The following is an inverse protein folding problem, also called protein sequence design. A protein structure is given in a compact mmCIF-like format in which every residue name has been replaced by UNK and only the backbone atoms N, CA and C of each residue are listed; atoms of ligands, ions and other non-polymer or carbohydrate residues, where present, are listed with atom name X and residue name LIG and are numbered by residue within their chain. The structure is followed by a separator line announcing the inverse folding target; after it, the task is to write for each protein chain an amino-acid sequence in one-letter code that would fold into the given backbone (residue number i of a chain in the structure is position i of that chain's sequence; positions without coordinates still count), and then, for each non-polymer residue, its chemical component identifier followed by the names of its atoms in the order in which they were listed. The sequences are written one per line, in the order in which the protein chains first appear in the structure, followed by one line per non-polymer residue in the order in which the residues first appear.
data_IF_152129468311
#
_entry.id   IF_152129468311
#
_cell.length_a   1.000
_cell.length_b   1.000
_cell.length_c   1.000
_cell.angle_alpha   90.00
_cell.angle_beta   90.00
_cell.angle_gamma   90.00
#
_symmetry.space_group_name_H-M   'P 1'
#
loop_
_entity.id
_entity.type
_entity.pdbx_description
1 polymer ?
#
# COMPACT_ATOMS: atom_id res chain seq x y z
N UNK A 1 -23.38 -17.58 17.75
CA UNK A 1 -22.33 -16.71 18.36
C UNK A 1 -22.61 -15.66 17.88
N UNK A 2 -22.84 -14.54 18.49
CA UNK A 2 -22.87 -12.98 17.77
C UNK A 2 -21.37 -12.37 17.14
N UNK A 3 -21.88 -11.95 15.99
CA UNK A 3 -21.00 -11.05 15.19
C UNK A 3 -20.51 -10.05 16.25
N UNK A 4 -21.49 -9.18 16.74
CA UNK A 4 -21.08 -8.38 17.93
C UNK A 4 -19.95 -8.96 18.74
N UNK A 5 -20.33 -9.78 19.70
CA UNK A 5 -19.66 -10.73 20.42
C UNK A 5 -17.80 -11.13 20.14
N UNK A 6 -17.65 -11.53 18.84
CA UNK A 6 -16.55 -11.71 18.42
C UNK A 6 -15.53 -9.93 18.09
N UNK A 7 -16.29 -9.57 17.69
CA UNK A 7 -15.88 -7.96 17.37
C UNK A 7 -15.10 -7.49 18.52
N UNK A 8 -16.32 -7.88 20.18
CA UNK A 8 -15.67 -7.12 21.47
C UNK A 8 -14.50 -8.02 21.34
N UNK A 9 -14.34 -8.92 21.37
CA UNK A 9 -13.24 -9.67 21.89
C UNK A 9 -12.13 -9.74 21.19
N UNK A 10 -12.07 -9.28 19.65
CA UNK A 10 -11.15 -8.93 18.77
C UNK A 10 -10.58 -7.59 19.18
N UNK A 11 -11.47 -6.81 19.87
CA UNK A 11 -10.97 -5.43 20.12
C UNK A 11 -10.24 -5.41 21.64
N UNK A 12 -10.61 -6.30 22.47
CA UNK A 12 -10.01 -6.53 24.05
C UNK A 12 -8.48 -7.12 23.75
N UNK A 13 -8.62 -7.93 22.69
CA UNK A 13 -7.12 -8.77 22.56
C UNK A 13 -6.30 -7.72 21.90
N UNK A 14 -6.93 -6.84 20.34
CA UNK A 14 -5.84 -5.72 20.49
C UNK A 14 -5.30 -4.91 21.54
N UNK A 15 -6.08 -4.40 21.89
CA UNK A 15 -6.00 -3.54 23.03
C UNK A 15 -4.74 -4.12 24.06
N UNK A 16 -4.76 -5.19 24.75
CA UNK A 16 -4.00 -5.68 25.29
C UNK A 16 -2.68 -6.11 24.66
N UNK A 17 -2.91 -6.49 23.29
CA UNK A 17 -1.01 -6.34 22.46
C UNK A 17 -0.72 -4.93 22.24
N UNK A 18 -1.48 -3.86 22.20
CA UNK A 18 -0.69 -2.58 22.22
C UNK A 18 0.02 -1.83 23.32
N UNK A 19 -0.70 -2.50 24.28
CA UNK A 19 -0.14 -2.26 26.02
C UNK A 19 1.31 -2.75 26.14
N UNK A 20 0.75 -4.13 25.81
CA UNK A 20 2.11 -5.19 26.32
C UNK A 20 3.28 -4.71 25.17
N UNK A 21 2.82 -4.33 23.79
CA UNK A 21 3.53 -3.74 23.20
C UNK A 21 4.81 -2.41 23.60
N UNK A 22 3.67 -1.48 24.16
CA UNK A 22 4.43 -0.18 24.94
C UNK A 22 5.02 -0.62 25.88
N UNK A 23 4.97 -1.41 26.72
CA UNK A 23 5.64 -1.57 28.11
C UNK A 23 6.92 -2.28 27.72
N UNK A 24 6.79 -2.88 26.53
CA UNK A 24 7.74 -3.36 26.28
C UNK A 24 8.85 -2.79 25.86
N UNK A 25 8.40 -1.28 24.65
CA UNK A 25 9.16 -0.05 24.08
C UNK A 25 9.37 0.96 25.51
N UNK A 26 8.92 1.08 26.29
CA UNK A 26 9.46 1.43 27.64
C UNK A 26 10.47 0.83 28.15
N UNK A 27 10.18 -0.50 28.62
CA UNK A 27 11.53 -1.31 29.17
C UNK A 27 12.77 -1.46 28.75
N UNK A 28 13.00 -1.29 27.25
CA UNK A 28 14.13 -1.32 26.63
C UNK A 28 14.90 0.23 26.37
N UNK A 29 13.73 1.45 26.11
CA UNK A 29 13.82 2.26 25.90
C UNK A 29 15.22 3.11 27.60
N UNK A 30 15.66 3.60 27.40
CA UNK A 30 16.64 4.07 28.13
C UNK A 30 16.59 5.83 28.53
N UNK A 31 16.03 6.37 27.71
CA UNK A 31 15.53 8.14 27.68
C UNK A 31 14.23 8.14 27.21
N UNK A 32 13.77 9.39 27.18
CA UNK A 32 12.58 9.84 26.70
C UNK A 32 12.35 9.21 25.15
N UNK A 33 11.13 9.00 24.67
CA UNK A 33 10.45 8.70 23.71
C UNK A 33 8.98 8.95 23.48
N UNK A 34 9.39 10.04 22.60
CA UNK A 34 7.65 11.23 22.34
C UNK A 34 6.19 10.00 21.74
N UNK A 35 5.46 9.77 22.12
CA UNK A 35 4.73 9.06 21.57
C UNK A 35 3.52 10.65 20.85
N UNK A 36 3.83 10.27 19.19
CA UNK A 36 2.60 10.94 18.79
C UNK A 36 1.65 10.78 18.31
N UNK A 37 0.12 11.09 19.13
CA UNK A 37 -0.87 10.70 19.05
C UNK A 37 -1.47 10.32 20.50
N UNK A 38 -2.38 9.40 20.52
CA UNK A 38 -2.73 9.04 21.86
C UNK A 38 -1.79 8.23 22.16
N UNK A 39 -2.20 8.19 23.44
CA UNK A 39 -1.29 7.55 24.68
C UNK A 39 -1.97 5.71 24.30
N UNK A 40 -1.19 4.90 24.28
CA UNK A 40 -1.05 3.17 24.55
C UNK A 40 -2.46 3.27 25.79
N UNK A 41 -2.86 2.51 25.57
CA UNK A 41 -3.08 1.01 24.69
C UNK A 41 -4.12 2.29 23.51
N UNK A 42 -4.88 3.18 23.53
CA UNK A 42 -5.54 3.70 22.37
C UNK A 42 -4.58 4.04 21.79
N UNK A 43 -5.45 4.11 20.33
CA UNK A 43 -4.86 4.45 19.00
C UNK A 43 -5.10 3.19 17.78
N UNK A 44 -4.88 3.62 16.98
CA UNK A 44 -4.46 2.31 15.86
C UNK A 44 -2.96 2.05 15.63
N UNK A 45 -1.99 3.03 15.68
CA UNK A 45 -0.60 2.74 15.69
C UNK A 45 -0.04 3.46 16.88
N UNK A 46 1.28 2.88 16.89
CA UNK A 46 2.25 3.83 17.97
C UNK A 46 2.99 4.48 16.93
N UNK A 47 3.07 5.70 17.26
CA UNK A 47 3.73 6.64 16.41
C UNK A 47 4.54 6.95 17.26
N UNK A 48 6.48 6.97 17.27
CA UNK A 48 7.08 6.91 18.18
C UNK A 48 8.58 7.98 17.60
N UNK A 49 8.76 8.59 18.46
CA UNK A 49 10.00 9.47 18.39
C UNK A 49 10.88 9.40 19.21
N UNK A 50 12.17 9.06 18.77
CA UNK A 50 13.41 8.54 19.91
C UNK A 50 14.69 8.95 19.49
N UNK A 51 15.54 9.38 20.55
CA UNK A 51 17.05 9.30 20.30
C UNK A 51 17.66 8.04 19.67
N UNK A 52 19.17 8.38 19.06
CA UNK A 52 19.34 7.79 18.15
C UNK A 52 19.92 6.28 18.81
N UNK A 53 20.19 6.19 20.40
CA UNK A 53 20.77 5.06 21.03
C UNK A 53 19.25 3.97 21.26
N UNK A 54 18.07 4.81 21.80
CA UNK A 54 16.45 4.40 21.98
C UNK A 54 16.45 3.76 20.55
N UNK A 55 16.01 4.59 19.38
CA UNK A 55 15.74 4.04 18.22
C UNK A 55 16.56 2.59 17.89
N UNK A 56 17.68 2.31 18.15
CA UNK A 56 18.48 1.35 17.81
C UNK A 56 17.66 0.41 18.96
N UNK A 57 18.03 0.45 20.06
CA UNK A 57 17.41 -0.63 20.95
C UNK A 57 16.19 -1.03 20.52
N UNK A 58 15.37 -0.04 20.55
CA UNK A 58 13.45 -0.56 20.41
C UNK A 58 13.53 -1.17 18.59
N UNK A 59 14.55 -0.67 17.65
CA UNK A 59 14.65 -1.68 16.26
C UNK A 59 15.10 -2.72 16.80
N UNK A 60 15.89 -3.32 17.31
CA UNK A 60 16.37 -4.75 17.94
C UNK A 60 15.20 -5.71 18.35
N UNK A 61 14.51 -4.76 19.58
CA UNK A 61 13.54 -5.27 19.86
C UNK A 61 12.41 -6.02 19.38
N UNK A 62 11.90 -4.49 18.59
CA UNK A 62 10.74 -4.83 17.34
C UNK A 62 11.32 -6.42 16.50
N UNK A 63 12.39 -6.23 16.08
CA UNK A 63 12.72 -7.39 15.15
C UNK A 63 12.58 -8.61 15.82
N UNK A 64 13.06 -9.06 17.15
CA UNK A 64 12.80 -10.16 17.61
C UNK A 64 11.63 -10.58 18.28
N UNK A 65 10.74 -9.18 18.61
CA UNK A 65 9.29 -9.75 18.66
C UNK A 65 8.61 -9.85 17.48
N UNK A 66 8.98 -10.27 16.25
CA UNK A 66 8.37 -10.77 15.11
C UNK A 66 7.56 -9.32 14.43
N UNK A 67 7.75 -8.05 14.88
CA UNK A 67 7.64 -7.60 13.92
C UNK A 67 8.49 -7.50 12.37
N UNK A 68 7.63 -7.38 11.58
CA UNK A 68 8.43 -6.59 9.73
C UNK A 68 8.08 -5.41 9.56
N UNK A 69 9.38 -4.85 9.01
CA UNK A 69 10.04 -3.51 8.86
C UNK A 69 9.47 -3.17 7.55
N UNK A 70 8.90 -2.21 7.66
CA UNK A 70 8.95 -1.32 5.43
C UNK A 70 8.51 0.30 6.46
N UNK A 71 10.16 0.15 5.63
CA UNK A 71 10.28 1.97 5.64
C UNK A 71 11.28 2.28 7.34
N UNK A 72 9.37 3.06 7.65
CA UNK A 72 9.58 3.33 8.84
C UNK A 72 8.35 2.65 10.33
N UNK A 73 7.41 1.84 9.52
CA UNK A 73 6.55 1.34 10.14
C UNK A 73 6.99 -0.57 10.48
N UNK A 74 6.69 -0.79 11.47
CA UNK A 74 6.51 -2.05 11.64
C UNK A 74 5.29 -2.51 12.10
N UNK A 75 4.90 -3.77 11.46
CA UNK A 75 3.57 -4.18 11.86
C UNK A 75 3.83 -5.84 12.26
N UNK A 76 2.95 -5.96 13.00
CA UNK A 76 2.98 -7.51 13.41
C UNK A 76 1.69 -8.24 13.14
N UNK A 77 1.54 -8.92 12.24
CA UNK A 77 -0.08 -9.70 11.73
C UNK A 77 -0.43 -11.05 12.47
N UNK A 78 -1.20 -10.52 13.50
CA UNK A 78 -1.60 -12.02 14.59
C UNK A 78 -3.72 -11.48 14.20
N UNK A 79 -4.42 -12.39 14.53
CA UNK A 79 -5.64 -12.41 14.65
C UNK A 79 -5.80 -11.73 15.78
N UNK A 80 -6.65 -10.02 16.26
CA UNK A 80 -7.99 -10.15 15.28
C UNK A 80 -7.43 -9.40 14.06
N UNK A 81 -6.17 -8.63 13.97
CA UNK A 81 -5.96 -8.09 13.25
C UNK A 81 -4.04 -7.63 13.18
N UNK A 82 -3.66 -6.55 12.26
CA UNK A 82 -3.02 -5.87 12.26
C UNK A 82 -2.52 -4.85 13.35
N UNK A 83 -1.16 -4.62 13.92
CA UNK A 83 -0.57 -3.24 14.81
C UNK A 83 0.18 -2.99 14.28
N UNK A 84 0.64 -1.99 13.94
CA UNK A 84 1.56 -0.86 13.30
C UNK A 84 2.18 -0.22 14.52
N UNK A 85 4.25 -0.53 14.62
CA UNK A 85 4.52 0.77 14.85
C UNK A 85 5.03 1.28 14.18
N UNK A 86 4.94 2.83 13.62
CA UNK A 86 5.98 3.92 13.60
C UNK A 86 7.08 4.72 13.98
N UNK A 87 8.24 4.25 13.98
CA UNK A 87 9.61 5.02 14.82
C UNK A 87 10.76 5.26 13.75
N UNK A 88 10.45 6.52 14.40
CA UNK A 88 11.45 7.68 13.75
C UNK A 88 12.60 7.86 15.10
N UNK A 89 13.10 7.98 14.00
CA UNK A 89 15.01 8.54 14.69
C UNK A 89 15.01 10.38 14.69
N UNK A 90 15.51 10.73 16.13
CA UNK A 90 16.00 12.52 15.72
C UNK A 90 16.54 12.74 14.72
N UNK A 91 17.63 11.56 14.39
CA UNK A 91 18.44 11.65 13.46
C UNK A 91 18.26 12.53 11.95
N UNK A 92 16.53 11.81 12.15
CA UNK A 92 16.33 12.62 10.67
C UNK A 92 15.94 13.98 10.53
N UNK A 93 15.93 14.35 11.73
CA UNK A 93 16.08 16.08 11.33
C UNK A 93 17.10 16.88 11.12
N UNK A 94 18.08 15.54 11.37
CA UNK A 94 19.59 15.83 10.80
C UNK A 94 20.18 17.49 11.96
N UNK A 95 19.14 17.65 13.18
CA UNK A 95 19.83 18.33 13.70
C UNK A 95 21.10 18.25 14.66
N UNK A 96 21.67 19.03 15.26
CA UNK A 96 22.54 18.61 16.70
C UNK A 96 21.84 17.84 17.46
N UNK A 97 22.82 17.12 18.56
CA UNK A 97 21.83 16.59 19.21
C UNK A 97 21.24 17.23 20.81
N UNK A 98 21.71 18.87 20.58
CA UNK A 98 21.46 19.27 21.59
C UNK A 98 20.42 20.15 21.21
N UNK A 99 19.69 20.38 19.73
CA UNK A 99 18.59 20.88 19.32
C UNK A 99 17.92 19.80 19.27
N UNK A 100 18.13 18.58 18.86
CA UNK A 100 17.33 17.45 19.08
C UNK A 100 16.87 17.09 20.52
N UNK A 101 17.57 17.53 21.39
CA UNK A 101 16.90 17.10 23.07
C UNK A 101 15.95 18.21 23.22
N UNK A 102 15.54 19.28 22.56
CA UNK A 102 14.64 20.09 22.71
C UNK A 102 13.28 19.88 22.49
N UNK A 103 13.77 18.82 21.62
CA UNK A 103 11.71 17.96 21.17
C UNK A 103 11.42 17.19 22.17
N UNK A 104 12.37 16.57 23.34
CA UNK A 104 11.81 16.14 24.96
C UNK A 104 11.58 17.26 25.78
N UNK A 105 12.01 18.35 26.01
CA UNK A 105 11.53 19.43 26.39
C UNK A 105 10.05 19.64 26.99
N UNK A 106 10.05 19.80 28.05
CA UNK A 106 8.75 19.94 28.30
C UNK A 106 7.45 18.40 28.00
N UNK A 107 7.74 17.18 27.96
CA UNK A 107 7.18 16.24 27.48
C UNK A 107 6.52 15.91 28.69
N UNK A 108 4.77 15.30 28.51
CA UNK A 108 4.49 15.04 29.46
C UNK A 108 4.24 13.34 29.68
N UNK A 109 4.74 13.31 31.36
CA UNK A 109 4.82 11.39 31.63
C UNK A 109 3.63 10.90 31.44
N UNK A 110 3.31 10.03 30.53
CA UNK A 110 2.41 9.30 30.41
C UNK A 110 2.33 8.13 31.63
N UNK A 111 0.75 8.02 32.36
CA UNK A 111 0.70 7.51 33.07
C UNK A 111 1.12 6.12 33.23
N UNK A 112 1.79 5.23 33.91
CA UNK A 112 1.97 3.86 33.95
C UNK A 112 3.30 3.49 33.09
N UNK A 113 3.68 4.83 32.52
CA UNK A 113 5.64 4.54 31.64
C UNK A 113 6.17 5.09 32.21
N UNK A 114 7.33 4.92 32.03
CA UNK A 114 8.75 5.80 32.83
C UNK A 114 9.46 5.98 31.26
N UNK A 115 9.99 5.99 30.43
CA UNK A 115 10.28 7.06 29.09
C UNK A 115 8.88 6.90 28.23
N UNK A 116 8.36 6.64 27.88
CA UNK A 116 6.89 7.01 26.99
C UNK A 116 6.51 8.16 28.09
N UNK A 117 6.61 9.48 26.56
CA UNK A 117 6.41 10.06 27.10
C UNK A 117 5.20 11.37 25.98
N UNK A 118 4.16 11.94 26.63
CA UNK A 118 3.80 12.51 25.57
C UNK A 118 4.57 14.45 24.61
N UNK A 119 4.17 14.66 23.41
CA UNK A 119 5.13 15.83 22.98
C UNK A 119 4.27 17.09 23.97
N UNK A 120 4.99 18.11 24.41
CA UNK A 120 4.63 19.06 24.55
C UNK A 120 3.59 20.08 23.66
N UNK A 121 2.74 20.41 23.57
CA UNK A 121 1.86 21.70 23.07
C UNK A 121 3.13 22.28 21.63
N UNK A 122 3.71 22.84 21.60
CA UNK A 122 4.55 23.44 21.10
C UNK A 122 5.44 22.23 20.26
N UNK A 123 5.87 21.22 20.65
CA UNK A 123 5.99 20.13 19.84
C UNK A 123 5.32 19.51 18.80
N UNK A 124 3.71 19.26 19.63
CA UNK A 124 2.79 18.68 18.53
C UNK A 124 2.98 19.52 17.04
N UNK A 125 2.83 20.94 17.34
CA UNK A 125 2.33 21.71 16.40
C UNK A 125 4.43 21.80 15.39
N UNK A 126 5.41 21.22 16.02
CA UNK A 126 6.35 21.43 15.53
C UNK A 126 6.03 20.13 14.52
N UNK A 127 5.82 19.15 14.73
CA UNK A 127 5.52 17.55 14.31
C UNK A 127 4.28 18.17 13.18
N UNK A 128 3.22 18.26 13.47
CA UNK A 128 2.70 18.55 12.51
C UNK A 128 3.17 19.42 11.13
N UNK A 129 3.75 20.96 11.55
CA UNK A 129 4.13 21.38 10.41
C UNK A 129 5.65 21.00 9.82
N UNK A 130 6.15 19.78 9.72
CA UNK A 130 7.27 19.30 9.39
C UNK A 130 5.85 17.93 8.21
N UNK A 131 5.21 17.59 8.72
CA UNK A 131 3.99 16.81 7.99
C UNK A 131 3.52 17.23 6.88
N UNK A 132 3.44 18.40 7.23
CA UNK A 132 2.50 19.33 6.58
C UNK A 132 3.08 19.84 5.15
N UNK A 133 4.77 20.04 5.46
CA UNK A 133 5.30 20.37 4.53
C UNK A 133 6.09 19.17 3.80
N UNK A 134 6.23 18.07 3.96
CA UNK A 134 6.64 16.77 3.72
C UNK A 134 5.37 16.36 2.54
N UNK A 135 4.40 16.20 3.20
CA UNK A 135 2.84 16.00 2.65
C UNK A 135 2.27 16.18 1.51
N UNK A 136 2.24 16.70 0.38
CA UNK A 136 1.63 16.63 -0.78
C UNK A 136 0.07 16.98 -0.78
N UNK A 137 -0.32 16.54 0.26
CA UNK A 137 -1.64 17.33 0.84
C UNK A 137 -2.53 17.92 1.75
N UNK A 138 -0.95 18.78 2.23
CA UNK A 138 -1.62 19.69 3.06
C UNK A 138 -1.78 19.32 4.80
N UNK A 139 -2.50 20.09 5.21
CA UNK A 139 -2.84 19.13 6.51
C UNK A 139 -4.21 18.42 6.87
N UNK A 140 -4.29 17.30 6.87
CA UNK A 140 -4.77 16.47 7.24
C UNK A 140 -5.90 16.68 8.27
N UNK A 141 -6.81 16.26 8.13
CA UNK A 141 -7.80 15.89 9.55
C UNK A 141 -7.61 15.16 10.26
N UNK A 142 -6.63 14.74 10.96
CA UNK A 142 -5.99 13.68 12.18
C UNK A 142 -4.88 15.18 12.48
N UNK A 143 -4.14 15.67 11.47
CA UNK A 143 -3.58 16.56 11.94
C UNK A 143 -3.61 17.67 12.37
N UNK A 144 -4.92 18.63 11.95
CA UNK A 144 -5.61 19.10 12.35
C UNK A 144 -6.35 19.65 13.97
N UNK A 145 -6.99 17.97 14.11
CA UNK A 145 -7.58 17.59 14.99
C UNK A 145 -6.63 17.72 16.42
N UNK A 146 -5.31 17.28 16.08
CA UNK A 146 -3.85 17.51 17.02
C UNK A 146 -3.36 19.03 17.19
N UNK A 147 -3.44 19.81 16.46
CA UNK A 147 -3.34 20.90 16.21
C UNK A 147 -4.01 21.53 16.95
N UNK A 148 -5.48 21.62 16.53
CA UNK A 148 -6.29 22.16 17.56
C UNK A 148 -6.58 21.38 19.15
N UNK A 149 -6.19 20.27 19.78
CA UNK A 149 -6.31 19.73 20.95
C UNK A 149 -4.91 20.38 21.75
N UNK A 150 -4.14 20.59 20.76
CA UNK A 150 -2.71 21.49 21.16
C UNK A 150 -2.64 22.58 21.30
N UNK A 151 -3.56 23.69 20.58
CA UNK A 151 -3.46 24.97 21.41
C UNK A 151 -4.91 24.91 22.03
N UNK A 152 -5.71 24.08 22.32
CA UNK A 152 -6.60 24.08 23.01
C UNK A 152 -5.99 23.96 24.86
N UNK A 153 -5.01 22.78 25.02
CA UNK A 153 -4.01 22.93 26.21
C UNK A 153 -3.19 23.68 26.35
N UNK A 154 -2.61 24.85 25.56
CA UNK A 154 -1.50 25.79 25.14
C UNK A 154 -2.44 27.10 24.61
N UNK A 155 -3.17 28.11 24.78
CA UNK A 155 -2.81 28.98 23.97
C UNK A 155 -2.02 29.62 22.94
N UNK A 156 -0.70 30.11 24.12
CA UNK A 156 0.64 30.36 23.78
C UNK A 156 1.59 29.63 22.54
N UNK A 157 1.18 27.74 22.26
CA UNK A 157 1.92 27.19 21.75
C UNK A 157 2.09 27.78 20.39
N UNK A 158 1.84 28.53 19.68
CA UNK A 158 2.22 28.55 18.32
C UNK A 158 3.63 29.62 18.34
N UNK A 159 3.79 30.58 19.40
CA UNK A 159 5.05 31.41 20.01
C UNK A 159 6.09 30.42 20.47
N UNK A 160 5.70 29.29 21.12
CA UNK A 160 6.42 28.75 22.12
C UNK A 160 6.91 27.51 20.55
N UNK A 161 6.46 27.44 19.66
CA UNK A 161 6.85 26.53 18.39
C UNK A 161 7.76 27.19 18.09
N UNK A 162 7.46 28.40 17.39
CA UNK A 162 8.22 29.34 16.64
C UNK A 162 9.89 29.29 17.20
N UNK A 163 9.65 29.81 18.38
CA UNK A 163 11.49 29.56 19.55
C UNK A 163 12.13 28.17 19.08
N UNK A 164 11.25 27.28 19.08
CA UNK A 164 11.52 25.92 18.53
C UNK A 164 12.22 25.50 17.42
N UNK A 165 11.30 26.34 16.68
CA UNK A 165 11.39 26.03 15.31
C UNK A 165 12.81 26.90 14.60
N UNK A 166 13.35 27.79 14.89
CA UNK A 166 14.22 28.81 14.61
C UNK A 166 15.56 27.75 14.36
N UNK A 167 15.98 27.66 15.75
CA UNK A 167 17.47 26.22 15.75
C UNK A 167 17.53 25.30 14.74
N UNK A 168 16.11 24.64 14.40
CA UNK A 168 15.83 23.51 13.49
C UNK A 168 15.85 23.76 12.30
N UNK A 169 15.33 25.00 11.85
CA UNK A 169 15.27 25.53 10.48
C UNK A 169 14.05 25.52 9.92
N UNK A 170 13.16 25.48 10.86
CA UNK A 170 11.49 24.76 10.63
C UNK A 170 10.32 26.29 10.51
N UNK A 171 10.70 27.67 11.27
CA UNK A 171 10.02 28.51 11.61
C UNK A 171 9.10 28.54 9.96
N UNK A 172 9.44 28.63 9.19
CA UNK A 172 8.77 28.39 8.11
C UNK A 172 7.43 27.38 7.42
N UNK A 173 7.67 26.42 8.49
CA UNK A 173 7.19 25.43 8.44
C UNK A 173 6.10 25.67 8.91
N UNK A 174 6.57 26.51 10.43
CA UNK A 174 5.42 26.77 11.67
C UNK A 174 4.38 27.68 10.91
N UNK A 175 4.08 28.47 10.12
CA UNK A 175 4.00 29.74 9.66
C UNK A 175 3.06 28.81 8.71
N UNK A 176 3.47 28.21 7.80
CA UNK A 176 2.74 27.67 6.36
C UNK A 176 1.68 26.84 7.52
N UNK A 177 1.97 25.83 8.42
CA UNK A 177 0.89 25.04 9.07
C UNK A 177 -0.06 26.23 9.47
N UNK A 178 0.19 26.96 10.79
CA UNK A 178 -0.83 28.05 10.81
C UNK A 178 -1.71 29.00 9.23
N UNK A 179 -1.43 29.25 8.28
CA UNK A 179 -1.88 29.68 7.18
C UNK A 179 -2.60 28.63 7.16
N UNK A 180 -2.20 26.92 6.88
CA UNK A 180 -3.09 25.85 6.40
C UNK A 180 -4.02 26.00 7.36
N UNK A 181 -4.39 25.95 8.92
CA UNK A 181 -5.16 25.77 9.81
C UNK A 181 -6.74 26.62 10.01
N UNK A 182 -5.79 28.10 9.60
CA UNK A 182 -6.16 29.24 9.40
C UNK A 182 -7.38 29.49 8.33
N UNK A 183 -7.04 28.70 7.18
CA UNK A 183 -7.10 29.10 6.06
C UNK A 183 -8.64 27.94 5.77
N UNK A 184 -8.71 27.00 6.28
CA UNK A 184 -9.64 25.62 6.37
C UNK A 184 -9.55 24.90 4.90
N UNK A 185 -8.72 26.00 3.68
CA UNK A 185 -9.09 25.09 2.66
C UNK A 185 -7.47 24.62 2.46
N UNK A 186 -7.82 23.21 1.27
CA UNK A 186 -6.60 22.37 1.14
C UNK A 186 -5.79 23.18 0.48
N UNK A 187 -4.43 23.21 0.89
CA UNK A 187 -3.11 23.95 0.29
C UNK A 187 -2.94 23.58 -1.26
N UNK A 188 -3.32 24.85 -2.10
CA UNK A 188 -2.87 24.65 -3.66
C UNK A 188 -1.01 24.12 -3.52
N UNK A 189 -0.92 23.24 -4.59
CA UNK A 189 0.49 23.29 -5.14
C UNK A 189 1.87 24.61 -5.29
N UNK A 190 0.82 25.51 -5.59
CA UNK A 190 1.82 27.31 -5.36
C UNK A 190 1.93 27.10 -3.89
N UNK A 191 1.13 26.95 -2.76
CA UNK A 191 1.06 27.37 -1.45
C UNK A 191 2.29 26.52 -1.06
N UNK A 192 2.10 25.24 -1.51
CA UNK A 192 3.51 24.33 -0.88
C UNK A 192 4.73 25.07 -1.34
N UNK A 193 4.62 25.45 -2.89
CA UNK A 193 6.26 26.20 -3.67
C UNK A 193 6.43 27.51 -2.28
N UNK A 194 5.64 27.68 -2.56
CA UNK A 194 5.36 29.57 -0.98
C UNK A 194 5.70 28.63 0.18
N UNK A 195 5.72 27.93 1.03
CA UNK A 195 5.42 27.40 2.11
C UNK A 195 7.63 26.83 2.26
N UNK A 196 7.45 26.34 1.17
CA UNK A 196 8.90 25.71 0.78
C UNK A 196 9.82 26.93 0.81
N UNK A 197 9.67 27.75 -0.19
CA UNK A 197 10.57 28.91 -0.32
C UNK A 197 10.07 29.75 1.35
N UNK A 198 9.52 30.33 2.08
CA UNK A 198 9.04 30.40 3.41
C UNK A 198 10.20 29.99 4.57
N UNK A 199 10.31 28.40 4.00
CA UNK A 199 11.23 27.69 5.15
C UNK A 199 12.65 27.82 4.95
N UNK A 200 13.24 28.83 3.26
CA UNK A 200 14.63 28.79 2.96
C UNK A 200 14.78 30.47 3.45
N UNK A 201 14.09 31.63 3.32
CA UNK A 201 13.72 32.65 3.25
C UNK A 201 13.82 32.78 5.08
N UNK A 202 13.45 32.45 5.89
CA UNK A 202 13.33 32.52 6.96
C UNK A 202 14.52 32.51 7.89
N UNK A 203 14.28 33.22 9.19
CA UNK A 203 16.00 33.34 10.22
C UNK A 203 16.05 31.89 10.50
N UNK A 204 17.53 31.67 10.75
CA UNK A 204 17.56 30.33 11.19
C UNK A 204 18.94 29.72 10.36
N UNK A 205 19.84 28.78 10.88
CA UNK A 205 20.94 28.39 10.78
C UNK A 205 21.18 27.79 8.88
N UNK A 206 21.44 28.20 8.31
CA UNK A 206 21.54 27.51 6.49
C UNK A 206 21.42 26.11 6.59
N UNK A 207 22.41 25.04 7.74
CA UNK A 207 22.74 23.93 7.44
C UNK A 207 20.93 23.42 8.06
N UNK A 208 20.45 23.57 8.62
CA UNK A 208 19.01 23.68 9.46
C UNK A 208 17.63 23.47 8.33
N UNK A 209 18.19 24.23 7.37
CA UNK A 209 16.60 24.86 6.51
C UNK A 209 17.42 23.63 5.07
N UNK A 210 18.33 23.92 4.97
CA UNK A 210 18.97 22.66 3.94
C UNK A 210 18.11 21.15 4.31
N UNK A 211 18.58 20.51 5.33
CA UNK A 211 18.19 19.85 6.05
C UNK A 211 16.74 19.33 5.71
N UNK A 212 15.85 20.65 6.19
CA UNK A 212 14.36 20.27 6.37
C UNK A 212 14.09 20.25 4.82
N UNK A 213 14.59 20.81 3.91
CA UNK A 213 14.22 20.92 2.56
C UNK A 213 15.05 19.57 1.81
N UNK A 214 16.00 18.59 2.07
CA UNK A 214 16.33 17.68 2.01
C UNK A 214 14.89 16.76 2.06
N UNK A 215 14.99 16.47 3.66
CA UNK A 215 13.77 15.83 4.07
C UNK A 215 12.59 15.88 4.02
N UNK A 216 12.19 16.97 2.76
CA UNK A 216 10.89 17.18 2.45
C UNK A 216 10.88 16.71 0.60
N UNK A 217 11.91 16.33 0.16
CA UNK A 217 12.26 15.36 -1.05
C UNK A 217 11.19 14.24 -1.35
N UNK A 218 10.18 14.20 -1.97
CA UNK A 218 9.39 13.07 -1.75
C UNK A 218 9.98 11.96 -2.59
N UNK A 219 10.14 11.03 -1.38
CA UNK A 219 10.67 9.23 -1.99
C UNK A 219 9.96 8.90 -3.36
N UNK A 220 10.29 9.21 -4.26
CA UNK A 220 9.47 8.48 -5.39
C UNK A 220 9.34 6.61 -5.15
N UNK A 221 8.29 6.12 -4.37
CA UNK A 221 8.50 5.20 -4.14
C UNK A 221 7.72 4.68 -5.18
N UNK A 222 8.05 3.77 -6.03
CA UNK A 222 7.73 3.18 -6.89
C UNK A 222 6.65 2.15 -5.98
N UNK A 223 5.11 2.23 -6.23
CA UNK A 223 4.36 1.31 -5.97
C UNK A 223 4.48 -0.09 -6.14
N UNK A 224 4.36 -0.86 -4.70
CA UNK A 224 4.56 -2.30 -4.79
C UNK A 224 3.56 -2.74 -5.63
N UNK A 225 3.44 -3.79 -6.50
CA UNK A 225 2.60 -4.63 -7.42
C UNK A 225 2.10 -5.98 -7.08
N UNK A 226 0.97 -5.62 -6.07
CA UNK A 226 0.36 -7.11 -5.67
C UNK A 226 -0.65 -7.80 -6.82
N UNK A 227 -0.43 -9.21 -7.14
CA UNK A 227 -1.72 -9.90 -7.95
C UNK A 227 -2.32 -11.25 -7.16
N UNK A 228 -3.21 -11.66 -7.25
CA UNK A 228 -4.13 -12.46 -6.52
C UNK A 228 -4.48 -13.30 -8.32
N UNK A 229 -4.21 -14.40 -8.97
CA UNK A 229 -3.80 -15.42 -9.76
C UNK A 229 -5.22 -16.83 -9.59
N UNK A 230 -5.88 -17.24 -10.34
CA UNK A 230 -6.28 -18.31 -9.92
C UNK A 230 -7.85 -18.52 -10.71
N UNK A 231 -8.04 -19.96 -10.59
CA UNK A 231 -9.59 -20.36 -11.54
C UNK A 231 -10.61 -19.21 -10.32
N UNK A 232 -11.72 -18.96 -10.98
CA UNK A 232 -13.02 -18.81 -11.01
C UNK A 232 -13.45 -19.15 -9.62
N UNK A 233 -13.73 -18.78 -8.67
CA UNK A 233 -14.69 -19.17 -7.29
C UNK A 233 -13.38 -19.87 -6.52
N UNK A 234 -11.91 -19.52 -6.75
CA UNK A 234 -11.30 -19.85 -5.83
C UNK A 234 -11.34 -18.86 -4.62
N UNK A 235 -11.82 -17.51 -4.32
CA UNK A 235 -11.24 -16.73 -3.36
C UNK A 235 -10.37 -15.66 -3.71
N UNK A 236 -10.41 -15.22 -4.26
CA UNK A 236 -9.01 -14.21 -5.03
C UNK A 236 -10.00 -13.09 -4.37
N UNK A 237 -10.77 -12.56 -4.87
CA UNK A 237 -11.63 -11.14 -4.63
C UNK A 237 -11.86 -11.33 -2.85
N UNK A 238 -11.77 -12.03 -2.23
CA UNK A 238 -11.80 -11.95 -0.90
C UNK A 238 -10.87 -11.47 -0.15
N UNK A 239 -9.52 -11.84 -0.74
CA UNK A 239 -8.12 -11.90 -0.09
C UNK A 239 -7.93 -10.47 -0.69
N UNK A 240 -8.02 -10.07 -1.44
CA UNK A 240 -7.66 -8.77 -2.28
C UNK A 240 -8.44 -7.84 -1.18
N UNK A 241 -9.96 -8.12 -0.84
CA UNK A 241 -10.65 -7.27 -0.32
C UNK A 241 -10.13 -7.01 0.99
N UNK A 242 -9.59 -8.12 1.83
CA UNK A 242 -8.99 -8.45 2.95
C UNK A 242 -7.48 -7.81 3.23
N UNK A 243 -6.93 -7.90 2.22
CA UNK A 243 -5.64 -7.67 2.16
C UNK A 243 -5.87 -5.62 2.11
N UNK A 244 -6.80 -5.34 1.58
CA UNK A 244 -6.89 -4.19 1.43
C UNK A 244 -7.31 -3.26 2.99
N UNK A 245 -8.24 -3.97 3.88
CA UNK A 245 -8.43 -3.46 5.10
C UNK A 245 -7.62 -3.59 5.76
N UNK A 246 -6.79 -4.64 5.96
CA UNK A 246 -5.67 -4.45 7.19
C UNK A 246 -4.71 -4.18 6.91
N UNK A 247 -4.27 -3.91 5.37
CA UNK A 247 -3.26 -2.62 5.24
C UNK A 247 -3.68 -1.60 5.34
N UNK A 248 -4.36 -1.09 4.96
CA UNK A 248 -5.50 0.19 5.10
C UNK A 248 -5.73 0.58 6.79
N UNK A 249 -5.28 -0.23 7.19
CA UNK A 249 -5.44 0.15 9.19
C UNK A 249 -4.04 0.58 9.55
N UNK A 250 -3.27 -0.01 8.86
CA UNK A 250 -1.56 0.54 8.88
C UNK A 250 -1.45 2.21 8.01
N UNK A 251 -2.29 2.23 7.13
CA UNK A 251 -2.27 3.58 6.91
C UNK A 251 -1.36 3.88 5.23
N UNK A 252 -1.41 2.22 4.64
CA UNK A 252 -0.72 2.14 3.57
C UNK A 252 -2.37 2.24 2.44
N UNK A 253 -1.98 3.26 1.31
CA UNK A 253 -2.64 3.92 0.31
C UNK A 253 -3.03 2.97 -0.25
N UNK A 254 -3.75 1.94 -0.77
CA UNK A 254 -3.79 0.71 -2.06
C UNK A 254 -5.14 1.52 -2.63
N UNK A 255 -4.94 0.76 -4.12
CA UNK A 255 -5.93 0.73 -5.61
C UNK A 255 -5.71 -0.86 -5.96
N UNK A 256 -7.22 -0.81 -6.01
CA UNK A 256 -7.33 -2.48 -6.96
C UNK A 256 -7.89 -2.56 -8.14
N UNK A 257 -7.29 -3.02 -8.70
CA UNK A 257 -7.84 -3.18 -10.09
C UNK A 257 -7.94 -4.93 -10.45
N UNK A 258 -9.11 -4.78 -11.07
CA UNK A 258 -9.54 -6.35 -11.70
C UNK A 258 -9.01 -5.85 -13.69
N UNK A 259 -7.59 -6.57 -13.42
CA UNK A 259 -7.18 -6.53 -15.00
C UNK A 259 -7.16 -7.72 -15.68
N UNK A 260 -8.35 -8.92 -15.70
CA UNK A 260 -8.08 -9.63 -16.68
C UNK A 260 -8.23 -9.55 -18.07
N UNK A 261 -8.31 -10.84 -19.04
CA UNK A 261 -8.15 -10.33 -19.83
C UNK A 261 -8.96 -9.62 -20.61
N UNK A 262 -9.17 -8.60 -21.85
CA UNK A 262 -9.75 -8.13 -22.04
C UNK A 262 -10.08 -8.07 -23.53
N UNK A 263 -11.34 -8.67 -24.14
CA UNK A 263 -10.94 -8.84 -25.56
C UNK A 263 -12.01 -7.90 -26.10
N UNK A 264 -13.29 -7.91 -25.78
CA UNK A 264 -14.43 -6.69 -25.81
C UNK A 264 -13.87 -5.21 -26.40
N UNK A 265 -12.58 -4.97 -25.74
CA UNK A 265 -11.93 -3.53 -25.84
C UNK A 265 -11.69 -3.00 -27.38
N UNK A 266 -10.99 -4.12 -27.57
CA UNK A 266 -10.26 -4.67 -28.92
C UNK A 266 -11.09 -4.42 -29.92
N UNK A 267 -12.15 -5.41 -29.82
CA UNK A 267 -13.49 -5.28 -30.54
C UNK A 267 -14.18 -3.86 -30.89
N UNK A 268 -14.17 -3.30 -30.05
CA UNK A 268 -14.70 -1.72 -29.84
C UNK A 268 -13.80 -0.66 -30.32
N UNK A 269 -13.17 -1.15 -31.07
CA UNK A 269 -11.82 -0.30 -32.01
C UNK A 269 -12.84 -1.25 -33.46
N UNK A 270 -13.45 -0.12 -34.06
CA UNK A 270 -13.48 -0.38 -34.90
C UNK A 270 -12.99 -0.69 -36.18
N UNK A 271 -12.46 -1.50 -36.67
CA UNK A 271 -11.87 -2.16 -38.17
C UNK A 271 -12.88 -2.24 -38.62
N UNK A 272 -13.08 -1.30 -39.61
CA UNK A 272 -14.49 -1.50 -40.43
C UNK A 272 -14.01 -2.56 -41.64
N UNK A 273 -13.25 -2.94 -41.88
CA UNK A 273 -12.76 -3.79 -42.49
C UNK A 273 -13.10 -5.80 -42.10
N UNK A 274 -13.31 -5.57 -40.87
CA UNK A 274 -13.32 -6.47 -40.24
C UNK A 274 -14.74 -6.93 -39.92
N UNK A 275 -15.36 -5.93 -39.73
CA UNK A 275 -17.01 -6.37 -39.16
C UNK A 275 -18.05 -6.15 -40.24
N UNK A 276 -17.79 -7.80 -41.04
CA UNK A 276 -18.98 -7.98 -41.72
C UNK A 276 -20.07 -8.90 -40.49
N UNK A 277 -21.23 -8.54 -40.45
CA UNK A 277 -22.27 -9.37 -39.26
C UNK A 277 -22.44 -10.54 -40.05
N UNK A 278 -21.76 -11.16 -39.87
CA UNK A 278 -22.68 -13.01 -40.41
C UNK A 278 -23.77 -13.07 -39.40
N UNK A 279 -25.04 -13.28 -40.10
CA UNK A 279 -25.77 -13.58 -39.11
C UNK A 279 -26.49 -15.13 -38.72
N UNK A 280 -25.31 -15.90 -38.44
CA UNK A 280 -25.26 -17.57 -38.31
C UNK A 280 -24.37 -17.90 -37.03
N UNK A 281 -23.95 -16.76 -36.71
CA UNK A 281 -23.47 -17.34 -35.18
C UNK A 281 -23.60 -17.05 -33.71
N UNK A 282 -24.71 -17.89 -33.35
CA UNK A 282 -25.05 -18.08 -31.70
C UNK A 282 -24.26 -18.66 -30.83
N UNK A 283 -22.43 -17.82 -31.23
CA UNK A 283 -21.51 -18.47 -30.55
C UNK A 283 -21.69 -17.40 -29.14
N UNK A 284 -21.52 -17.63 -27.76
CA UNK A 284 -20.98 -16.87 -26.29
C UNK A 284 -20.00 -16.43 -27.01
N UNK A 285 -20.25 -14.38 -25.95
CA UNK A 285 -19.10 -14.15 -25.56
C UNK A 285 -17.79 -14.44 -25.54
N UNK A 286 -17.46 -15.68 -25.58
CA UNK A 286 -16.45 -16.46 -25.18
C UNK A 286 -15.47 -17.07 -26.36
N UNK A 287 -16.34 -17.09 -27.33
CA UNK A 287 -15.73 -17.63 -28.78
C UNK A 287 -15.44 -15.80 -29.53
N UNK A 288 -15.56 -15.05 -29.48
CA UNK A 288 -15.40 -13.89 -30.23
C UNK A 288 -14.08 -13.42 -30.23
N UNK A 289 -12.82 -13.89 -29.56
CA UNK A 289 -11.16 -14.01 -29.73
C UNK A 289 -10.80 -13.51 -30.92
N UNK A 290 -11.20 -13.86 -31.77
CA UNK A 290 -10.20 -13.82 -33.09
C UNK A 290 -11.32 -13.44 -34.18
N UNK A 291 -11.31 -12.10 -34.72
CA UNK A 291 -12.37 -11.66 -35.63
C UNK A 291 -12.70 -13.16 -36.94
N UNK A 292 -14.12 -13.00 -36.67
CA UNK A 292 -14.75 -14.08 -37.86
C UNK A 292 -13.83 -14.38 -39.29
N UNK A 293 -13.12 -13.18 -39.98
CA UNK A 293 -12.36 -12.83 -41.08
C UNK A 293 -11.08 -13.45 -41.09
N UNK A 294 -11.08 -13.86 -39.58
CA UNK A 294 -9.39 -14.82 -39.67
C UNK A 294 -9.40 -16.07 -39.42
N UNK A 295 -10.40 -16.69 -39.06
CA UNK A 295 -10.53 -18.19 -38.83
C UNK A 295 -10.40 -19.30 -39.75
N UNK A 296 -9.65 -18.93 -41.30
CA UNK A 296 -9.15 -19.80 -41.97
C UNK A 296 -7.73 -19.81 -42.27
N UNK A 297 -7.33 -18.55 -41.66
CA UNK A 297 -5.99 -18.31 -42.21
C UNK A 297 -5.51 -18.26 -40.52
N UNK A 298 -4.29 -19.52 -40.58
CA UNK A 298 -3.27 -19.43 -39.95
C UNK A 298 -2.44 -18.19 -39.53
N UNK A 299 -1.50 -17.73 -40.86
CA UNK A 299 -1.21 -16.54 -40.42
C UNK A 299 -1.62 -14.68 -39.95
N UNK A 300 -3.06 -15.19 -40.52
CA UNK A 300 -3.99 -14.24 -39.75
C UNK A 300 -4.25 -14.50 -38.38
N UNK A 301 -4.44 -15.58 -38.12
CA UNK A 301 -4.72 -15.98 -36.63
C UNK A 301 -3.25 -15.06 -35.37
N UNK A 302 -2.25 -16.08 -36.25
CA UNK A 302 -0.82 -15.34 -36.04
C UNK A 302 -0.78 -14.31 -35.42
N UNK A 303 -1.14 -13.40 -36.59
CA UNK A 303 -0.40 -12.09 -36.36
C UNK A 303 -1.38 -11.33 -35.48
N UNK A 304 -2.73 -11.74 -35.21
CA UNK A 304 -3.95 -11.69 -34.42
C UNK A 304 -3.54 -11.73 -33.01
N UNK A 305 -2.95 -12.44 -32.97
CA UNK A 305 -2.53 -13.32 -31.45
C UNK A 305 -1.14 -11.80 -31.01
N UNK A 306 -0.28 -11.02 -32.13
CA UNK A 306 0.59 -10.61 -31.29
C UNK A 306 0.17 -8.95 -31.43
N UNK A 307 -1.27 -8.64 -31.98
CA UNK A 307 -2.74 -7.47 -31.64
C UNK A 307 -2.98 -7.67 -29.75
N UNK A 308 -3.43 -9.03 -29.84
CA UNK A 308 -3.43 -9.10 -28.30
C UNK A 308 -3.00 -9.04 -27.41
N UNK A 309 -1.68 -9.86 -27.20
CA UNK A 309 -0.42 -9.13 -26.91
C UNK A 309 -0.08 -8.00 -26.47
N UNK A 310 -0.01 -7.04 -27.61
CA UNK A 310 0.44 -5.99 -27.30
C UNK A 310 -0.46 -4.67 -26.80
N UNK A 311 -1.82 -4.99 -26.80
CA UNK A 311 -2.64 -4.82 -26.33
C UNK A 311 -3.07 -5.01 -24.79
N UNK A 312 -2.85 -6.18 -24.30
CA UNK A 312 -2.81 -6.46 -23.14
C UNK A 312 -1.53 -5.90 -22.53
N UNK A 313 -0.36 -5.58 -22.90
CA UNK A 313 0.82 -5.23 -22.29
C UNK A 313 0.38 -3.65 -22.12
N UNK A 314 -0.06 -2.84 -23.23
CA UNK A 314 -0.56 -1.22 -22.74
C UNK A 314 -1.54 -1.35 -21.67
N UNK A 315 -2.52 -2.12 -21.98
CA UNK A 315 -3.66 -1.87 -21.34
C UNK A 315 -3.20 -2.51 -19.38
N UNK A 316 -2.31 -3.27 -18.82
CA UNK A 316 -2.00 -3.68 -17.68
C UNK A 316 -0.40 -2.37 -17.28
N UNK A 317 0.20 -1.93 -18.09
CA UNK A 317 0.77 -0.81 -17.98
C UNK A 317 -0.26 0.18 -17.89
N UNK A 318 -1.06 0.54 -17.91
CA UNK A 318 -2.02 2.06 -17.94
C UNK A 318 -2.26 1.77 -16.53
N UNK A 319 -2.42 0.74 -15.72
CA UNK A 319 -2.76 0.60 -14.68
C UNK A 319 -1.44 0.87 -14.03
N UNK A 320 -0.56 0.66 -14.01
CA UNK A 320 0.98 1.15 -13.36
C UNK A 320 1.40 2.24 -13.56
N UNK A 321 1.17 3.05 -14.47
CA UNK A 321 1.73 4.20 -14.96
C UNK A 321 0.78 5.33 -14.36
N UNK A 322 -0.85 5.60 -14.84
CA UNK A 322 -1.85 6.10 -14.28
C UNK A 322 -2.37 5.83 -13.12
N UNK A 323 -1.77 5.84 -12.22
CA UNK A 323 -2.24 5.64 -11.02
C UNK A 323 -2.44 7.24 -10.02
N UNK A 324 -3.16 6.67 -9.14
CA UNK A 324 -3.43 7.80 -8.19
C UNK A 324 -2.16 8.53 -7.68
N UNK A 325 -2.19 9.77 -7.50
CA UNK A 325 -0.63 10.22 -6.75
C UNK A 325 -0.64 9.45 -5.08
N UNK A 326 0.24 9.48 -4.53
CA UNK A 326 0.67 8.61 -2.93
C UNK A 326 0.16 7.19 -3.42
N UNK A 327 -0.14 6.21 -4.08
CA UNK A 327 -0.44 5.08 -4.03
C UNK A 327 0.75 4.40 -3.47
N UNK A 328 0.73 3.86 -2.47
CA UNK A 328 1.74 2.59 -2.04
C UNK A 328 1.92 1.35 -2.65
N UNK A 329 0.67 0.72 -3.01
CA UNK A 329 -0.02 -0.12 -3.18
C UNK A 329 -0.85 -0.55 -4.20
N UNK A 330 -0.33 -1.39 -5.14
CA UNK A 330 -1.89 -1.66 -6.32
C UNK A 330 -1.72 -2.98 -6.20
N UNK A 331 -3.14 -3.51 -5.92
CA UNK A 331 -3.88 -4.97 -6.02
C UNK A 331 -4.42 -5.24 -7.26
N UNK A 332 -3.92 -6.40 -7.88
CA UNK A 332 -4.79 -6.90 -8.72
C UNK A 332 -5.50 -8.35 -8.63
N UNK A 333 -6.70 -8.13 -8.91
CA UNK A 333 -7.60 -9.46 -9.01
C UNK A 333 -7.37 -9.29 -10.76
N UNK A 334 -6.34 -10.48 -10.62
CA UNK A 334 -5.81 -10.98 -12.08
C UNK A 334 -5.33 -9.90 -12.66
N UNK A 335 -3.69 -10.71 -13.29
CA UNK A 335 -3.18 -9.76 -13.46
C UNK A 335 -2.35 -10.67 -14.71
N UNK A 336 -0.98 -10.33 -14.89
CA UNK A 336 0.32 -10.73 -16.29
C UNK A 336 0.34 -12.51 -15.98
N UNK A 337 -0.36 -12.75 -15.10
CA UNK A 337 -0.20 -14.60 -15.39
C UNK A 337 -2.02 -15.10 -15.68
N UNK A 338 -2.74 -14.94 -15.18
CA UNK A 338 -3.88 -14.86 -15.66
C UNK A 338 -4.13 -14.48 -17.48
N UNK A 339 -3.43 -13.23 -17.72
CA UNK A 339 -3.25 -12.75 -19.09
C UNK A 339 -2.94 -14.08 -20.13
N UNK A 340 -1.57 -14.53 -19.02
CA UNK A 340 -0.82 -15.96 -19.94
C UNK A 340 -1.44 -16.76 -19.92
N UNK A 341 -2.18 -17.54 -19.18
CA UNK A 341 -3.54 -18.64 -18.62
C UNK A 341 -4.60 -18.36 -19.93
N UNK A 342 -5.39 -17.40 -20.51
CA UNK A 342 -5.53 -17.24 -21.49
C UNK A 342 -5.05 -17.03 -22.61
N UNK A 343 -4.56 -16.70 -22.80
CA UNK A 343 -3.57 -16.62 -24.35
C UNK A 343 -3.11 -17.99 -24.73
N UNK A 344 -2.40 -18.88 -23.77
CA UNK A 344 -2.48 -20.36 -23.88
C UNK A 344 -4.07 -21.06 -24.07
N UNK A 345 -4.54 -20.76 -23.05
CA UNK A 345 -5.91 -21.88 -23.53
C UNK A 345 -6.76 -21.21 -24.81
N UNK A 346 -7.00 -20.11 -24.86
CA UNK A 346 -7.64 -19.65 -26.42
C UNK A 346 -6.89 -20.01 -27.58
N UNK A 347 -5.29 -20.14 -27.77
CA UNK A 347 -5.04 -20.32 -28.83
C UNK A 347 -4.20 -21.71 -29.00
N UNK A 348 -3.51 -21.82 -28.11
CA UNK A 348 -3.24 -23.19 -27.84
C UNK A 348 -3.85 -24.30 -27.79
N UNK A 349 -4.72 -24.57 -26.55
CA UNK A 349 -5.42 -25.18 -25.96
C UNK A 349 -6.70 -25.78 -26.78
N UNK A 350 -7.46 -24.71 -27.16
CA UNK A 350 -8.62 -25.07 -28.07
C UNK A 350 -8.45 -24.55 -29.77
N UNK A 351 -7.63 -24.33 -29.95
CA UNK A 351 -7.25 -23.77 -31.45
C UNK A 351 -6.13 -24.64 -31.79
N UNK A 352 -5.13 -25.06 -31.15
CA UNK A 352 -4.28 -25.83 -31.43
C UNK A 352 -2.68 -25.17 -32.24
N UNK A 353 -2.99 -23.81 -32.15
CA UNK A 353 -2.07 -22.75 -32.80
C UNK A 353 -0.43 -22.41 -31.79
N UNK A 354 0.29 -22.29 -32.55
CA UNK A 354 1.54 -22.43 -31.16
C UNK A 354 1.51 -20.72 -31.66
N UNK A 355 1.60 -20.02 -30.38
CA UNK A 355 2.24 -18.70 -29.74
C UNK A 355 3.48 -18.58 -29.12
N UNK A 356 4.34 -19.81 -29.11
CA UNK A 356 5.15 -19.40 -28.27
C UNK A 356 6.32 -18.46 -28.44
N UNK A 357 6.22 -17.23 -29.82
CA UNK A 357 6.60 -16.05 -30.01
C UNK A 357 5.87 -14.89 -29.18
N UNK A 358 4.36 -14.91 -29.18
CA UNK A 358 3.72 -13.85 -28.69
C UNK A 358 3.80 -14.33 -27.24
N UNK A 359 3.96 -15.47 -26.60
CA UNK A 359 4.07 -15.61 -25.34
C UNK A 359 5.57 -14.66 -24.77
N UNK A 360 6.23 -15.21 -25.84
CA UNK A 360 7.75 -14.57 -25.37
C UNK A 360 7.76 -12.88 -25.27
N UNK A 361 7.24 -12.66 -26.15
CA UNK A 361 7.13 -11.17 -26.17
C UNK A 361 6.11 -10.37 -25.02
N UNK A 362 4.97 -11.38 -24.54
CA UNK A 362 4.29 -11.07 -23.56
C UNK A 362 4.81 -10.86 -22.42
N UNK A 363 5.90 -11.79 -22.02
CA UNK A 363 6.35 -12.29 -20.60
C UNK A 363 7.69 -11.39 -20.90
N UNK A 364 8.23 -10.52 -21.57
CA UNK A 364 9.09 -9.48 -21.89
C UNK A 364 8.36 -7.96 -22.14
N UNK A 365 7.43 -7.87 -22.09
CA UNK A 365 6.92 -6.50 -22.25
C UNK A 365 5.67 -6.20 -21.07
N UNK A 366 4.85 -7.37 -21.00
CA UNK A 366 4.43 -7.42 -19.43
C UNK A 366 4.86 -6.68 -17.96
N UNK A 367 4.46 -5.87 -17.56
CA UNK A 367 4.80 -5.54 -15.96
C UNK A 367 4.75 -7.04 -15.26
N UNK A 368 5.31 -7.28 -14.44
CA UNK A 368 5.61 -8.26 -13.49
C UNK A 368 5.33 -8.28 -12.08
N UNK A 369 4.28 -8.72 -11.49
CA UNK A 369 4.23 -8.29 -10.23
C UNK A 369 5.53 -8.44 -9.48
N UNK A 370 5.50 -7.48 -8.40
CA UNK A 370 6.59 -7.44 -7.24
C UNK A 370 5.84 -9.01 -6.23
N UNK A 371 4.80 -8.85 -6.11
CA UNK A 371 4.33 -10.48 -5.27
C UNK A 371 3.49 -10.90 -5.96
N UNK A 372 3.22 -11.97 -6.44
CA UNK A 372 1.83 -12.37 -7.24
C UNK A 372 1.60 -14.13 -6.31
N UNK A 373 0.37 -13.62 -6.27
CA UNK A 373 -0.48 -15.49 -5.18
C UNK A 373 -0.77 -15.80 -6.29
N UNK A 374 -1.06 -17.60 -6.55
CA UNK A 374 -1.61 -18.34 -7.22
C UNK A 374 -3.14 -19.08 -5.70
N UNK A 375 -4.12 -18.38 -5.99
CA UNK A 375 -5.07 -18.69 -4.96
C UNK A 375 -5.32 -20.38 -5.77
N UNK A 376 -4.97 -21.35 -5.09
CA UNK A 376 -5.20 -23.02 -5.64
C UNK A 376 -6.50 -23.63 -4.97
N UNK A 377 -7.09 -23.86 -6.00
CA UNK A 377 -8.45 -25.12 -5.47
C UNK A 377 -8.38 -25.58 -6.37
N UNK A 378 -9.08 -27.32 -6.37
CA UNK A 378 -9.16 -28.08 -7.63
C UNK A 378 -10.12 -27.55 -8.65
N UNK A 379 -10.20 -27.52 -9.48
CA UNK A 379 -11.50 -27.96 -10.80
C UNK A 379 -12.94 -27.97 -10.04
N UNK A 380 -12.96 -29.16 -9.69
CA UNK A 380 -14.30 -29.43 -8.65
C UNK A 380 -15.08 -28.39 -7.73
N UNK A 381 -13.91 -28.56 -6.92
CA UNK A 381 -14.21 -27.05 -5.92
C UNK A 381 -14.10 -25.60 -6.52
N UNK A 382 -13.80 -25.65 -7.50
CA UNK A 382 -13.93 -24.04 -8.13
C UNK A 382 -15.31 -24.40 -9.13
N UNK A 383 -15.66 -25.20 -9.70
CA UNK A 383 -16.77 -25.43 -10.60
C UNK A 383 -18.09 -25.51 -9.29
N UNK A 384 -17.43 -26.39 -7.89
CA UNK A 384 -18.98 -26.24 -6.94
C UNK A 384 -19.45 -24.50 -6.61
N UNK A 385 -18.50 -23.99 -6.47
CA UNK A 385 -18.63 -22.43 -6.39
C UNK A 385 -19.36 -21.29 -7.01
N UNK A 386 -19.00 -21.85 -8.28
CA UNK A 386 -19.04 -21.10 -9.55
C UNK A 386 -19.23 -21.47 -10.80
N UNK A 387 -20.29 -21.69 -11.28
CA UNK A 387 -20.31 -22.45 -12.82
C UNK A 387 -20.48 -21.81 -13.80
N UNK A 388 -19.88 -20.84 -14.02
CA UNK A 388 -19.55 -19.64 -15.23
C UNK A 388 -18.95 -20.67 -16.65
N UNK A 389 -17.81 -21.60 -16.07
CA UNK A 389 -16.88 -22.09 -16.80
C UNK A 389 -17.52 -24.41 -16.86
N UNK A 390 -16.94 -24.90 -18.29
CA UNK A 390 -16.93 -26.25 -17.83
C UNK A 390 -15.73 -26.91 -16.83
N UNK A 391 -16.18 -27.45 -16.38
CA UNK A 391 -15.14 -28.48 -15.52
C UNK A 391 -13.60 -28.64 -15.80
N UNK A 392 -13.57 -28.98 -17.68
CA UNK A 392 -13.21 -29.46 -18.54
C UNK A 392 -11.86 -28.17 -18.91
N UNK A 393 -12.98 -27.03 -18.95
CA UNK A 393 -11.95 -25.71 -18.72
C UNK A 393 -11.43 -25.28 -17.69
N UNK A 394 -11.87 -25.52 -16.35
CA UNK A 394 -11.16 -25.29 -15.01
C UNK A 394 -10.38 -26.09 -15.05
N UNK A 395 -10.31 -27.22 -15.40
CA UNK A 395 -8.90 -28.50 -15.02
C UNK A 395 -7.61 -27.85 -16.13
N UNK A 396 -8.40 -27.64 -17.17
CA UNK A 396 -7.18 -26.59 -18.31
C UNK A 396 -6.36 -25.78 -17.92
N UNK A 397 -7.31 -24.93 -17.14
CA UNK A 397 -6.34 -23.71 -16.38
C UNK A 397 -5.85 -24.17 -15.25
N UNK A 398 -6.49 -24.88 -14.63
CA UNK A 398 -5.85 -25.13 -13.14
C UNK A 398 -4.32 -25.92 -14.18
N UNK A 399 -3.86 -27.02 -14.42
CA UNK A 399 -2.76 -26.88 -15.33
C UNK A 399 -1.83 -25.75 -15.87
N UNK A 400 -2.58 -24.81 -16.71
CA UNK A 400 -2.02 -23.95 -17.17
C UNK A 400 -1.12 -22.58 -15.95
N UNK A 401 -1.90 -22.72 -15.08
CA UNK A 401 -1.96 -21.80 -13.59
C UNK A 401 -0.92 -22.51 -12.94
N UNK A 402 -0.79 -23.97 -13.07
CA UNK A 402 0.60 -24.95 -12.32
C UNK A 402 1.49 -24.01 -12.88
N UNK A 403 1.90 -24.11 -14.15
CA UNK A 403 3.00 -23.87 -15.56
C UNK A 403 3.42 -22.26 -14.84
N UNK A 404 2.61 -21.32 -14.69
CA UNK A 404 3.21 -19.88 -14.25
C UNK A 404 3.72 -19.72 -13.14
N UNK A 405 3.42 -20.40 -11.97
CA UNK A 405 3.85 -20.53 -10.62
C UNK A 405 5.53 -20.22 -10.47
N UNK A 406 6.41 -20.77 -11.12
CA UNK A 406 7.50 -20.78 -11.80
C UNK A 406 8.19 -19.40 -12.40
N UNK A 407 7.19 -19.30 -13.06
CA UNK A 407 7.26 -18.21 -13.97
C UNK A 407 7.35 -17.02 -13.80
N UNK A 408 6.50 -16.66 -13.07
CA UNK A 408 5.99 -15.52 -12.47
C UNK A 408 6.47 -15.27 -10.45
N UNK A 409 7.26 -16.47 -10.32
CA UNK A 409 7.32 -17.14 -8.80
C UNK A 409 6.28 -16.36 -7.80
N UNK A 410 5.04 -17.09 -8.14
CA UNK A 410 3.79 -16.96 -7.27
C UNK A 410 4.12 -17.63 -6.33
N UNK A 411 3.70 -17.22 -5.08
CA UNK A 411 3.36 -17.83 -3.54
C UNK A 411 2.25 -18.43 -4.02
N UNK A 412 2.10 -19.78 -3.86
CA UNK A 412 0.99 -21.42 -3.84
C UNK A 412 0.36 -20.88 -2.68
N UNK A 413 -1.46 -20.54 -2.33
CA UNK A 413 -1.87 -21.05 -1.30
C UNK A 413 -3.07 -21.55 -1.29
N UNK A 414 -3.26 -22.44 -0.76
CA UNK A 414 -4.42 -23.49 -0.71
C UNK A 414 -5.73 -23.12 0.04
N UNK A 415 -6.65 -22.58 -1.47
CA UNK A 415 -7.74 -21.96 -1.29
C UNK A 415 -8.89 -22.61 -0.83
N UNK A 416 -8.77 -23.50 -0.02
CA UNK A 416 -9.55 -24.67 0.38
C UNK A 416 -9.36 -24.36 2.25
N UNK A 417 -8.25 -23.61 2.87
CA UNK A 417 -8.38 -22.73 4.21
C UNK A 417 -9.01 -21.82 4.37
N UNK A 418 -9.49 -21.74 5.39
CA UNK A 418 -9.75 -20.68 6.29
C UNK A 418 -9.27 -19.22 5.50
N UNK A 419 -10.33 -18.59 5.44
CA UNK A 419 -9.72 -17.33 4.77
C UNK A 419 -9.39 -16.27 5.53
N UNK A 420 -9.34 -16.26 6.49
CA UNK A 420 -8.92 -15.84 8.05
C UNK A 420 -7.33 -16.14 7.82
N UNK A 421 -7.08 -17.38 7.90
CA UNK A 421 -5.48 -17.63 7.82
C UNK A 421 -4.84 -17.40 6.65
N UNK A 422 -5.36 -17.42 5.21
CA UNK A 422 -4.75 -17.20 4.63
C UNK A 422 -4.63 -15.58 4.30
N UNK A 423 -5.57 -14.74 4.66
CA UNK A 423 -5.60 -13.20 4.76
C UNK A 423 -3.92 -12.87 5.41
N UNK A 424 -3.73 -13.44 6.68
CA UNK A 424 -2.50 -13.20 7.45
C UNK A 424 -1.48 -13.76 6.78
N UNK A 425 -1.35 -15.27 6.12
CA UNK A 425 -0.13 -15.28 5.37
C UNK A 425 0.21 -14.42 4.03
N UNK A 426 -1.30 -14.33 3.38
CA UNK A 426 -0.85 -13.09 2.54
C UNK A 426 -0.11 -11.72 2.83
N UNK A 427 -0.88 -11.06 3.66
CA UNK A 427 -0.47 -9.59 4.47
C UNK A 427 0.85 -9.81 4.88
N UNK A 428 1.29 -10.76 5.94
CA UNK A 428 2.43 -10.78 6.14
C UNK A 428 3.67 -11.20 4.76
N UNK A 429 3.45 -11.80 3.45
CA UNK A 429 4.19 -11.82 2.54
C UNK A 429 4.39 -10.65 1.72
N UNK A 430 3.20 -10.08 1.66
CA UNK A 430 3.16 -8.94 1.00
C UNK A 430 4.22 -7.87 1.81
N UNK A 431 3.87 -7.72 3.05
CA UNK A 431 4.66 -6.69 3.94
C UNK A 431 6.16 -7.04 3.73
N UNK A 432 6.57 -8.14 3.72
CA UNK A 432 7.90 -8.81 3.58
C UNK A 432 8.48 -8.23 2.43
N UNK A 433 7.79 -8.54 1.20
CA UNK A 433 8.10 -8.28 -0.31
C UNK A 433 8.31 -6.25 -0.59
N UNK A 434 7.92 -5.85 0.52
CA UNK A 434 7.36 -4.15 0.13
C UNK A 434 9.02 -3.11 0.45
N UNK A 435 9.96 -4.79 1.07
CA UNK A 435 11.10 -3.77 1.31
C UNK A 435 12.37 -2.73 0.53
#
# INVERSE_FOLDING_TARGET
MNRETSEQEAGVEMMALRQETAEAIDAVATGPVLVEGSAPPCGRDLDLVAAPQDHAAITSWLHSAGFIRWGHTWARFEPPGAYGVELSSTERWQTSESDASSLFQDAEPIPGFRNLVMPSPAVVLLLAARGTVTRRGGLTPKARSRVSGALGRDPNAWEASLRLAGPLGMAGAIELLRRAYDSRAPLRPSARVAGLASVVLHDGPIAAKTRVLLGARPRRFRPAVVSFSGLDGSGKSTQVTRLKDELGELGVVSVDHWAGFKNAALLRVRFPILDRPSSAYEGTERDQLIPHALHGSRVGTTAWGYVVVLFNCAHLWRFVLLRPRGTKLLVFDRFSPDTMVKLDLRFTRMRGIDIRWQRKLFEVMSPKPDVGFLVDVSSEVAYGRRQEQTLQELADMAELYQEQVPRYRLHRLDGTRPADELAKEIVTTVWRGLR
#
